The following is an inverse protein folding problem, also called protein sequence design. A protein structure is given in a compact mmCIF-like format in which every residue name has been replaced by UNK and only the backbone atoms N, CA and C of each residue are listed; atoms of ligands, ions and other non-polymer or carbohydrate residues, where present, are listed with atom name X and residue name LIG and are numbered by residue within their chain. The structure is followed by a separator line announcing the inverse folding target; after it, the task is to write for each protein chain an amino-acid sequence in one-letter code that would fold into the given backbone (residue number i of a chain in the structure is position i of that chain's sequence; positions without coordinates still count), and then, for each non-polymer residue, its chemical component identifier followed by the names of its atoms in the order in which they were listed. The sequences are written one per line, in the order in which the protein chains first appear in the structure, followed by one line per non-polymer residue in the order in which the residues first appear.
data_IF_456959679052
#
_entry.id   IF_456959679052
#
_cell.length_a   1.000
_cell.length_b   1.000
_cell.length_c   1.000
_cell.angle_alpha   90.00
_cell.angle_beta   90.00
_cell.angle_gamma   90.00
#
_symmetry.space_group_name_H-M   'P 1'
#
loop_
_entity.id
_entity.type
_entity.pdbx_description
1 polymer ?
#
# COMPACT_ATOMS: atom_id res chain seq x y z
N UNK A 1 -14.42 6.61 11.81
CA UNK A 1 -12.74 6.09 12.24
C UNK A 1 -11.89 7.21 12.24
N UNK A 2 -10.90 7.16 13.00
CA UNK A 2 -9.93 8.40 13.01
C UNK A 2 -8.74 8.08 12.21
N UNK A 3 -8.37 9.11 11.17
CA UNK A 3 -7.60 9.13 10.63
C UNK A 3 -6.23 9.10 11.16
N UNK A 4 -4.80 8.66 11.34
CA UNK A 4 -3.75 8.77 11.94
C UNK A 4 -2.86 8.69 10.89
N UNK A 5 -1.28 9.08 11.26
CA UNK A 5 -0.12 8.90 10.77
C UNK A 5 0.46 7.75 10.39
N UNK A 6 0.82 7.35 9.53
CA UNK A 6 2.08 6.29 9.21
C UNK A 6 3.35 6.78 10.23
N UNK A 7 3.45 7.41 10.95
CA UNK A 7 4.35 7.62 11.83
C UNK A 7 3.95 7.72 13.49
N UNK A 8 2.78 7.43 12.83
CA UNK A 8 2.04 7.62 14.70
C UNK A 8 2.89 5.67 14.98
N UNK A 9 2.44 5.95 16.81
CA UNK A 9 3.25 3.86 17.28
C UNK A 9 2.18 3.38 16.63
N UNK A 10 0.75 3.36 16.44
CA UNK A 10 0.20 2.44 16.34
C UNK A 10 0.39 2.12 14.68
N UNK A 11 0.47 2.58 13.88
CA UNK A 11 1.23 1.99 12.63
C UNK A 11 2.49 0.71 12.81
N UNK A 12 3.40 0.83 13.76
CA UNK A 12 4.07 -0.12 13.77
C UNK A 12 3.61 -1.33 14.02
N UNK A 13 2.75 -1.82 14.58
CA UNK A 13 1.71 -2.94 14.17
C UNK A 13 1.58 -3.89 13.19
N UNK A 14 1.34 -2.80 12.15
CA UNK A 14 1.44 -3.38 10.62
C UNK A 14 2.17 -3.14 9.45
N UNK A 15 3.08 -1.80 9.74
CA UNK A 15 4.40 -1.62 8.88
C UNK A 15 4.85 -0.92 9.76
N UNK A 16 6.26 -0.63 8.52
CA UNK A 16 7.28 0.45 9.23
C UNK A 16 7.32 1.28 7.36
N UNK A 17 7.72 2.77 7.85
CA UNK A 17 8.22 3.37 6.82
C UNK A 17 9.63 3.04 6.72
N UNK A 18 10.12 3.16 5.45
CA UNK A 18 11.32 2.75 4.36
C UNK A 18 11.88 3.92 4.30
N UNK A 19 13.03 4.17 4.75
CA UNK A 19 13.29 5.93 4.22
C UNK A 19 14.56 5.98 3.13
N UNK A 20 15.34 4.92 2.96
CA UNK A 20 16.55 4.67 2.34
C UNK A 20 16.65 4.29 1.47
N UNK A 21 15.43 4.31 0.59
CA UNK A 21 15.27 3.63 -0.87
C UNK A 21 14.63 4.25 -1.43
N UNK A 22 15.59 4.93 -2.72
CA UNK A 22 15.35 5.92 -3.85
C UNK A 22 14.33 4.88 -4.85
N UNK A 23 12.66 5.43 -4.74
CA UNK A 23 11.83 4.78 -5.93
C UNK A 23 11.35 6.11 -6.81
N UNK A 24 12.27 7.14 -7.53
CA UNK A 24 12.08 8.34 -7.36
C UNK A 24 11.37 8.36 -9.22
N UNK A 25 12.14 7.02 -9.79
CA UNK A 25 11.55 6.89 -11.48
C UNK A 25 10.41 5.80 -11.43
N UNK A 26 10.27 5.07 -10.02
CA UNK A 26 8.58 4.47 -10.31
C UNK A 26 7.86 5.55 -10.04
N UNK A 27 7.63 6.56 -9.17
CA UNK A 27 6.69 7.68 -9.21
C UNK A 27 6.58 8.10 -10.41
N UNK A 28 7.82 8.74 -10.84
CA UNK A 28 7.58 9.56 -12.02
C UNK A 28 7.48 8.99 -13.25
N UNK A 29 7.08 7.56 -13.26
CA UNK A 29 6.75 6.36 -14.51
C UNK A 29 4.73 6.33 -14.37
N UNK A 30 4.35 6.45 -12.34
CA UNK A 30 3.58 6.17 -12.27
C UNK A 30 2.63 7.64 -12.22
N UNK A 31 2.96 8.80 -11.64
CA UNK A 31 2.86 9.71 -12.19
C UNK A 31 2.02 10.17 -14.01
N UNK A 32 2.19 9.16 -14.90
CA UNK A 32 1.92 9.33 -16.13
C UNK A 32 0.93 9.07 -16.39
N UNK A 33 0.41 7.72 -15.35
CA UNK A 33 -0.87 7.16 -15.74
C UNK A 33 -1.73 7.89 -15.24
N UNK A 34 -3.15 7.91 -16.07
CA UNK A 34 -3.94 8.94 -15.84
C UNK A 34 -5.24 8.38 -14.40
N UNK A 35 -5.53 9.13 -13.29
CA UNK A 35 -6.11 8.80 -12.04
C UNK A 35 -7.51 8.79 -12.78
N UNK A 36 -8.61 7.80 -13.11
CA UNK A 36 -9.86 7.59 -13.27
C UNK A 36 -10.80 7.91 -12.11
N UNK A 37 -12.17 8.18 -12.98
CA UNK A 37 -13.00 8.36 -11.50
C UNK A 37 -12.99 7.01 -10.81
N UNK A 38 -13.26 5.59 -11.73
CA UNK A 38 -13.83 4.43 -10.59
C UNK A 38 -12.27 4.02 -10.25
N UNK A 39 -12.59 3.40 -9.69
CA UNK A 39 -11.07 2.11 -9.14
C UNK A 39 -10.71 1.34 -10.42
N UNK A 40 -8.89 0.99 -10.41
CA UNK A 40 -8.46 0.68 -11.50
C UNK A 40 -7.55 -0.19 -10.58
N UNK A 41 -7.52 -0.96 -10.31
CA UNK A 41 -6.10 -2.28 -9.92
C UNK A 41 -5.38 -3.06 -11.12
N UNK A 42 -4.45 -2.39 -11.47
CA UNK A 42 -3.22 -3.57 -12.21
C UNK A 42 -2.10 -4.11 -11.81
N UNK A 43 -2.17 -5.57 -11.80
CA UNK A 43 -1.24 -6.05 -10.41
C UNK A 43 0.39 -6.10 -11.30
N UNK A 44 0.49 -5.44 -12.48
CA UNK A 44 1.67 -6.09 -13.09
C UNK A 44 1.46 -4.93 -14.13
N UNK A 45 2.53 -3.60 -14.15
CA UNK A 45 2.88 -3.23 -15.37
C UNK A 45 4.18 -3.30 -15.88
N UNK A 46 4.83 -2.94 -17.19
CA UNK A 46 5.72 -3.50 -17.50
C UNK A 46 6.68 -2.26 -17.40
N UNK A 47 6.42 -1.31 -17.57
CA UNK A 47 6.93 0.22 -17.29
C UNK A 47 7.11 0.28 -15.97
N UNK A 48 6.48 0.03 -14.92
CA UNK A 48 6.67 0.25 -13.48
C UNK A 48 7.99 -0.82 -13.04
N UNK A 49 8.15 -2.06 -13.57
CA UNK A 49 9.01 -3.32 -13.49
C UNK A 49 9.99 -3.24 -14.23
N UNK A 50 9.81 -2.35 -15.61
CA UNK A 50 11.16 -2.20 -15.85
C UNK A 50 12.01 -0.49 -15.30
N UNK A 51 11.55 -0.21 -14.42
CA UNK A 51 12.24 1.10 -13.31
C UNK A 51 13.77 0.48 -12.72
N UNK A 52 14.75 1.14 -13.03
CA UNK A 52 15.89 0.74 -12.29
C UNK A 52 15.48 0.30 -10.45
N UNK A 53 14.95 1.38 -10.02
CA UNK A 53 14.61 1.38 -8.82
C UNK A 53 13.86 -0.06 -8.26
N UNK A 54 13.24 -0.98 -9.00
CA UNK A 54 12.66 -1.99 -9.11
C UNK A 54 13.31 -3.50 -8.52
N UNK A 55 14.22 -3.61 -9.35
CA UNK A 55 15.75 -4.03 -8.90
C UNK A 55 16.10 -3.94 -7.07
N UNK A 56 16.03 -2.90 -6.89
CA UNK A 56 17.06 -2.12 -5.34
C UNK A 56 15.86 -2.62 -4.77
N UNK A 57 14.05 -2.44 -4.74
CA UNK A 57 13.22 -2.92 -4.54
C UNK A 57 13.03 -4.56 -3.95
N UNK A 58 13.57 -5.20 -5.15
CA UNK A 58 13.87 -6.56 -5.10
C UNK A 58 14.88 -6.79 -3.78
N UNK A 59 16.10 -6.57 -4.01
CA UNK A 59 17.23 -7.00 -3.40
C UNK A 59 16.86 -6.53 -2.06
N UNK A 60 16.56 -5.61 -2.05
CA UNK A 60 16.43 -4.88 -0.26
C UNK A 60 15.71 -5.21 0.64
N UNK A 61 14.51 -5.40 -0.02
CA UNK A 61 12.95 -6.11 0.40
C UNK A 61 12.78 -7.19 0.68
N UNK A 62 13.19 -7.82 -0.60
CA UNK A 62 12.53 -9.10 -0.81
C UNK A 62 13.68 -10.21 -1.24
N UNK A 63 14.92 -9.87 -0.60
CA UNK A 63 16.22 -10.50 -1.32
C UNK A 63 16.71 -10.90 -2.10
N UNK A 64 16.05 -10.43 -3.23
CA UNK A 64 16.51 -10.41 -4.54
C UNK A 64 15.05 -11.36 -5.31
N UNK A 65 14.41 -12.33 -4.26
CA UNK A 65 13.08 -12.58 -5.24
C UNK A 65 12.47 -11.55 -6.29
N UNK A 66 11.76 -12.58 -7.20
CA UNK A 66 11.04 -11.89 -8.16
C UNK A 66 9.69 -10.84 -8.04
N UNK A 67 9.64 -9.71 -8.36
CA UNK A 67 8.10 -8.84 -8.02
C UNK A 67 7.33 -8.40 -8.67
N UNK A 68 6.48 -8.10 -8.23
CA UNK A 68 5.14 -7.61 -9.51
C UNK A 68 5.34 -5.71 -8.69
N UNK A 69 5.24 -5.29 -10.13
CA UNK A 69 4.65 -4.03 -9.77
C UNK A 69 3.59 -3.77 -10.07
N UNK A 70 2.17 -3.23 -9.65
CA UNK A 70 1.40 -2.38 -10.50
C UNK A 70 0.87 -1.06 -9.79
N UNK A 71 -0.39 -0.89 -10.09
CA UNK A 71 -0.72 0.38 -9.34
C UNK A 71 -2.50 0.14 -8.80
N UNK A 72 -2.74 0.67 -7.67
CA UNK A 72 -4.59 0.83 -7.56
C UNK A 72 -3.99 2.28 -7.34
N UNK A 73 -5.34 2.79 -8.39
CA UNK A 73 -5.67 4.24 -8.64
C UNK A 73 -7.10 4.51 -9.05
N UNK A 74 -7.62 5.95 -8.64
CA UNK A 74 -8.90 6.34 -8.69
C UNK A 74 -9.50 6.81 -7.65
N UNK A 75 -10.95 6.64 -7.31
CA UNK A 75 -11.53 7.30 -6.31
C UNK A 75 -12.62 6.46 -5.47
N UNK A 76 -12.28 5.72 -4.88
CA UNK A 76 -13.29 4.76 -3.63
C UNK A 76 -13.89 5.76 -2.07
N UNK A 77 -15.01 5.67 -2.26
CA UNK A 77 -15.83 6.06 -1.84
C UNK A 77 -16.82 5.13 -0.71
N UNK A 78 -16.28 3.64 -0.22
CA UNK A 78 -17.41 2.57 0.08
C UNK A 78 -15.71 1.74 0.63
N UNK A 79 -16.13 1.65 1.57
CA UNK A 79 -15.21 0.16 2.53
C UNK A 79 -16.36 -0.48 2.27
N UNK A 80 -16.29 -1.35 1.56
CA UNK A 80 -17.23 -2.49 0.83
C UNK A 80 -16.25 -4.18 0.34
N UNK A 81 -15.18 -3.96 0.44
CA UNK A 81 -14.05 -5.26 0.60
C UNK A 81 -12.78 -5.33 0.83
N UNK A 82 -12.28 -6.07 1.96
CA UNK A 82 -10.89 -6.19 2.33
C UNK A 82 -10.54 -7.67 1.48
N UNK A 83 -8.67 -7.19 0.86
CA UNK A 83 -7.76 -8.16 0.57
C UNK A 83 -6.96 -8.37 2.08
N UNK A 84 -6.38 -9.76 2.14
CA UNK A 84 -5.36 -10.08 2.64
C UNK A 84 -4.11 -10.90 1.87
N UNK A 85 -3.10 -10.27 2.37
CA UNK A 85 -1.61 -10.64 1.44
C UNK A 85 -0.85 -11.61 2.12
N UNK A 86 -0.18 -12.59 1.90
CA UNK A 86 0.06 -13.97 2.18
C UNK A 86 1.90 -13.43 2.71
N UNK A 87 2.15 -12.21 2.10
CA UNK A 87 3.79 -11.84 1.64
C UNK A 87 3.72 -10.17 2.20
N UNK A 88 4.75 -9.40 2.78
CA UNK A 88 4.88 -8.27 2.70
C UNK A 88 4.56 -7.41 1.63
N UNK A 89 3.60 -6.31 1.49
CA UNK A 89 3.27 -5.44 0.25
C UNK A 89 4.33 -4.15 0.51
N UNK A 90 4.16 -3.48 -0.47
CA UNK A 90 5.05 -2.41 -0.35
C UNK A 90 4.36 -1.41 -1.11
N UNK A 91 3.69 -0.10 -0.51
CA UNK A 91 3.11 0.66 -0.66
C UNK A 91 3.89 2.15 -1.08
N UNK A 92 3.45 2.43 -2.52
CA UNK A 92 4.51 4.07 -2.49
C UNK A 92 3.30 4.92 -3.00
N UNK A 93 2.89 5.81 -2.56
CA UNK A 93 2.12 6.83 -2.73
C UNK A 93 2.58 8.12 -3.75
N UNK A 94 2.20 8.26 -4.98
CA UNK A 94 2.14 9.30 -5.72
C UNK A 94 1.25 10.30 -4.98
N UNK A 95 -0.02 10.31 -4.83
CA UNK A 95 -0.87 11.41 -4.33
C UNK A 95 -1.04 10.76 -2.78
N UNK A 96 -1.71 12.07 -2.24
CA UNK A 96 -2.13 11.64 -0.44
C UNK A 96 -3.42 10.32 -1.00
N UNK A 97 -2.71 9.22 0.22
CA UNK A 97 -3.36 7.76 -0.39
C UNK A 97 -3.97 7.67 1.39
N UNK A 98 -5.01 7.22 1.81
CA UNK A 98 -5.73 6.64 3.39
C UNK A 98 -5.38 4.69 3.22
N UNK A 99 -4.85 4.32 3.76
CA UNK A 99 -4.50 3.01 4.07
C UNK A 99 -5.47 2.45 5.28
N UNK A 100 -6.40 1.64 4.70
CA UNK A 100 -7.46 0.96 5.80
C UNK A 100 -6.58 -0.35 6.18
N UNK A 101 -5.94 -0.34 7.19
CA UNK A 101 -5.62 -1.95 7.73
C UNK A 101 -6.54 -2.78 8.78
N UNK A 102 -6.22 -3.69 8.89
CA UNK A 102 -6.66 -4.91 9.91
C UNK A 102 -5.82 -5.67 10.13
N UNK A 103 -6.00 -6.95 10.96
CA UNK A 103 -4.99 -7.77 11.54
C UNK A 103 -5.79 -8.75 11.10
N UNK A 104 -4.74 -10.05 10.42
CA UNK A 104 -5.37 -11.04 9.79
C UNK A 104 -6.19 -11.74 11.33
N UNK A 105 -5.82 -11.94 12.23
CA UNK A 105 -6.03 -13.31 13.60
C UNK A 105 -7.41 -12.21 13.52
N UNK A 106 -7.75 -11.00 13.07
CA UNK A 106 -9.40 -10.74 13.47
C UNK A 106 -10.38 -11.28 12.05
N UNK A 107 -10.18 -11.91 11.13
CA UNK A 107 -10.60 -12.47 9.94
C UNK A 107 -11.10 -13.66 10.86
N UNK A 108 -12.94 -13.75 10.29
CA UNK A 108 -13.48 -15.19 10.59
C UNK A 108 -13.47 -16.07 10.34
N UNK A 109 -13.87 -17.42 10.98
CA UNK A 109 -13.73 -18.67 10.50
C UNK A 109 -14.55 -18.56 8.35
N UNK A 110 -15.64 -18.26 8.65
CA UNK A 110 -16.29 -17.91 7.68
C UNK A 110 -15.93 -16.49 6.53
N UNK A 111 -14.74 -15.78 6.81
CA UNK A 111 -14.27 -15.09 5.83
C UNK A 111 -14.40 -13.59 5.80
N UNK A 112 -15.25 -13.05 7.13
CA UNK A 112 -15.50 -12.23 7.94
C UNK A 112 -14.61 -11.43 7.91
N UNK A 113 -15.19 -9.79 8.18
CA UNK A 113 -13.84 -8.73 9.36
C UNK A 113 -14.95 -7.49 9.52
N UNK A 114 -14.71 -7.98 10.55
CA UNK A 114 -15.32 -6.81 11.74
C UNK A 114 -14.45 -5.15 11.14
N UNK A 115 -14.77 -4.46 10.31
CA UNK A 115 -14.54 -3.14 9.68
C UNK A 115 -14.13 -2.14 10.95
N UNK A 116 -15.12 -2.23 12.34
CA UNK A 116 -14.72 -1.50 13.46
C UNK A 116 -13.83 -1.87 14.19
N UNK A 117 -12.50 -2.71 13.51
CA UNK A 117 -11.30 -3.51 13.87
C UNK A 117 -10.61 -2.34 12.91
N UNK A 118 -10.71 -2.00 12.13
CA UNK A 118 -9.28 -1.84 11.13
C UNK A 118 -9.08 0.26 11.57
N UNK A 119 -7.91 0.19 11.26
CA UNK A 119 -7.21 1.43 11.63
C UNK A 119 -6.87 2.03 9.92
N UNK A 120 -7.51 3.42 10.16
CA UNK A 120 -7.04 4.46 8.85
C UNK A 120 -5.59 5.46 9.05
N UNK A 121 -4.71 4.94 8.13
CA UNK A 121 -3.62 5.85 8.33
C UNK A 121 -3.17 6.33 7.13
N UNK A 122 -2.87 7.90 6.88
CA UNK A 122 -2.88 8.67 6.11
C UNK A 122 -1.73 8.65 5.56
N UNK A 123 -1.20 8.32 3.99
CA UNK A 123 0.21 8.46 3.48
C UNK A 123 0.39 9.28 2.91
N UNK A 124 1.00 10.38 2.74
CA UNK A 124 1.32 11.48 1.84
C UNK A 124 2.69 10.75 0.86
N UNK A 125 2.76 11.27 -0.33
CA UNK A 125 3.75 11.12 -1.06
C UNK A 125 5.19 12.50 -0.98
N UNK A 126 5.52 11.83 0.18
CA UNK A 126 6.72 12.59 1.00
C UNK A 126 8.26 12.05 0.05
N UNK A 127 9.32 12.43 0.02
CA UNK A 127 10.43 11.95 -0.44
C UNK A 127 10.13 10.85 0.30
N UNK A 128 10.10 9.41 -0.91
CA UNK A 128 9.69 7.87 -0.69
C UNK A 128 9.10 7.67 0.67
N UNK A 129 8.00 7.68 0.89
CA UNK A 129 7.63 7.15 2.47
C UNK A 129 7.04 5.74 1.26
N UNK A 130 7.84 4.42 1.98
CA UNK A 130 7.07 3.54 1.95
C UNK A 130 6.79 2.79 2.98
N UNK A 131 5.86 2.00 3.01
CA UNK A 131 4.90 1.64 4.07
C UNK A 131 5.55 -0.01 3.66
N UNK A 132 6.20 -0.60 4.63
CA UNK A 132 6.48 -2.09 4.57
C UNK A 132 6.07 -2.73 5.68
N UNK A 133 4.90 -3.92 5.56
CA UNK A 133 4.95 -5.18 6.69
C UNK A 133 6.12 -5.39 7.16
N UNK A 134 6.28 -6.15 7.88
CA UNK A 134 7.61 -6.35 8.77
C UNK A 134 7.31 -8.11 8.58
N UNK A 135 8.40 -9.20 7.82
CA UNK A 135 8.15 -10.27 8.25
C UNK A 135 8.03 -11.15 9.56
N UNK A 136 6.81 -10.63 10.08
CA UNK A 136 6.31 -11.25 11.20
C UNK A 136 5.10 -12.16 10.90
N UNK A 137 5.04 -13.12 11.19
CA UNK A 137 3.82 -14.21 10.79
C UNK A 137 2.03 -13.70 11.28
N UNK A 138 2.04 -12.81 11.05
CA UNK A 138 0.73 -11.85 10.87
C UNK A 138 0.36 -11.02 9.87
N UNK A 139 -0.20 -11.72 9.08
CA UNK A 139 -1.11 -11.10 7.72
C UNK A 139 -1.97 -10.12 8.17
N UNK A 140 -1.92 -9.09 7.03
CA UNK A 140 -2.76 -8.42 7.29
C UNK A 140 -3.97 -8.25 5.92
N UNK A 141 -5.24 -7.60 6.63
CA UNK A 141 -6.50 -6.82 5.60
C UNK A 141 -6.16 -6.14 5.19
N UNK A 142 -5.62 -5.54 3.53
CA UNK A 142 -5.77 -4.15 3.74
C UNK A 142 -6.54 -3.62 3.08
N UNK A 143 -7.16 -2.56 3.14
CA UNK A 143 -7.96 -1.88 1.92
C UNK A 143 -7.56 -0.98 1.56
N UNK A 144 -7.38 -0.43 0.18
CA UNK A 144 -6.70 1.03 -0.30
C UNK A 144 -7.42 1.64 -0.79
N UNK A 145 -8.05 2.69 -0.47
CA UNK A 145 -8.99 3.90 -1.52
C UNK A 145 -7.71 4.23 -2.55
N UNK A 146 -8.36 4.19 -3.98
CA UNK A 146 -7.86 4.80 -4.66
C UNK A 146 -7.69 6.67 -4.51
N UNK A 147 -6.74 7.17 -5.14
CA UNK A 147 -6.16 8.35 -4.56
C UNK A 147 -7.49 9.39 -4.31
N UNK A 148 -7.35 10.05 -3.19
CA UNK A 148 -8.31 11.04 -3.16
C UNK A 148 -7.67 12.22 -3.10
N UNK A 149 -7.94 13.04 -4.28
CA UNK A 149 -7.58 14.21 -4.53
C UNK A 149 -8.78 14.86 -3.19
N UNK A 150 -8.01 15.24 -2.39
CA UNK A 150 -8.36 16.08 -0.80
C UNK A 150 -8.62 17.93 -1.64
N UNK A 151 -9.20 18.42 -2.18
CA UNK A 151 -9.78 19.77 -2.10
C UNK A 151 -9.98 20.30 -1.54
#
# INVERSE_FOLDING_TARGET
MQILKVTDEAFRQYGKVIKDLDVSDIITAMSEIPCPDDVVYEPSIESLEACKSAQSVSDSLYGGMPIQIGYCNGHNHLLNAVEYHRDSEINIAVTDLILILGKEQDITEDHTYDSSKMEAFLIRPEPPLKSTQPPSTTHHATWQPAASNAS
#
